data_IF_415906242623
#
_entry.id   IF_415906242623
#
_cell.length_a   1.000
_cell.length_b   1.000
_cell.length_c   1.000
_cell.angle_alpha   90.00
_cell.angle_beta   90.00
_cell.angle_gamma   90.00
#
_symmetry.space_group_name_H-M   'P 1'
#
loop_
_entity.id
_entity.type
_entity.pdbx_description
1 polymer ?
#
# COMPACT_ATOMS: atom_id res chain seq x y z
N UNK A 1 -36.35 -47.71 53.76
CA UNK A 1 -34.93 -46.67 53.96
C UNK A 1 -34.07 -46.82 53.26
N UNK A 2 -33.75 -47.95 52.18
CA UNK A 2 -32.49 -48.14 51.91
C UNK A 2 -32.22 -48.31 50.28
N UNK A 3 -33.63 -47.63 49.73
CA UNK A 3 -33.40 -47.47 47.90
C UNK A 3 -33.43 -45.87 47.28
N UNK A 4 -33.83 -45.30 48.16
CA UNK A 4 -33.95 -43.46 48.12
C UNK A 4 -32.72 -43.06 48.16
N UNK A 5 -31.89 -43.61 48.79
CA UNK A 5 -30.61 -43.04 49.10
C UNK A 5 -29.59 -43.27 47.79
N UNK A 6 -29.86 -44.35 47.41
CA UNK A 6 -28.67 -44.64 46.58
C UNK A 6 -29.16 -43.75 45.32
N UNK A 7 -30.70 -43.00 44.86
CA UNK A 7 -30.81 -43.07 43.14
C UNK A 7 -30.20 -41.43 43.84
N UNK A 8 -30.46 -40.73 45.40
CA UNK A 8 -30.03 -39.40 45.20
C UNK A 8 -28.40 -38.79 44.83
N UNK A 9 -27.55 -40.30 45.62
CA UNK A 9 -26.07 -39.85 45.18
C UNK A 9 -26.19 -40.31 43.90
N UNK A 10 -26.89 -41.23 42.89
CA UNK A 10 -26.30 -40.63 41.88
C UNK A 10 -27.08 -39.84 40.80
N UNK A 11 -27.55 -39.19 41.30
CA UNK A 11 -28.04 -37.95 40.13
C UNK A 11 -27.06 -36.39 40.75
N UNK A 12 -26.73 -36.51 42.12
CA UNK A 12 -25.80 -35.23 42.84
C UNK A 12 -24.41 -35.58 41.74
N UNK A 13 -24.07 -36.72 41.97
CA UNK A 13 -22.63 -37.44 41.07
C UNK A 13 -22.70 -36.57 39.07
N UNK A 14 -23.48 -37.21 38.63
CA UNK A 14 -24.04 -36.54 37.51
C UNK A 14 -24.13 -35.10 37.11
N UNK A 15 -24.44 -34.70 38.01
CA UNK A 15 -24.64 -32.94 37.95
C UNK A 15 -23.63 -32.44 38.42
N UNK A 16 -22.70 -33.00 39.23
CA UNK A 16 -21.39 -32.87 39.24
C UNK A 16 -20.33 -32.85 37.77
N UNK A 17 -20.56 -33.63 37.32
CA UNK A 17 -19.98 -33.94 35.68
C UNK A 17 -20.73 -33.19 35.12
N UNK A 18 -21.32 -32.55 34.74
CA UNK A 18 -21.90 -32.01 33.82
C UNK A 18 -21.58 -30.52 33.99
N UNK A 19 -21.51 -30.27 35.28
CA UNK A 19 -21.08 -28.61 35.53
C UNK A 19 -19.71 -28.51 35.51
N UNK A 20 -18.57 -29.45 35.43
CA UNK A 20 -17.30 -28.98 34.97
C UNK A 20 -17.13 -29.62 33.61
N UNK A 21 -17.59 -28.94 32.46
CA UNK A 21 -17.09 -28.64 31.33
C UNK A 21 -17.26 -27.03 30.82
N UNK A 22 -17.22 -26.30 32.00
CA UNK A 22 -16.47 -24.67 31.64
C UNK A 22 -15.49 -24.96 31.04
N UNK A 23 -15.80 -24.50 29.34
CA UNK A 23 -14.65 -24.54 28.90
C UNK A 23 -13.59 -23.36 29.41
N UNK A 24 -12.71 -23.92 30.50
CA UNK A 24 -11.32 -22.81 29.61
C UNK A 24 -10.73 -22.61 28.72
N UNK A 25 -11.84 -21.99 27.82
CA UNK A 25 -11.44 -21.08 26.69
C UNK A 25 -10.24 -20.04 27.41
N UNK A 26 -8.96 -20.08 27.48
CA UNK A 26 -8.17 -18.87 27.90
C UNK A 26 -8.65 -18.13 27.74
N UNK A 27 -9.22 -17.36 28.55
CA UNK A 27 -9.60 -15.62 28.51
C UNK A 27 -8.55 -14.88 28.31
N UNK A 28 -8.33 -13.99 27.05
CA UNK A 28 -6.86 -13.43 27.18
C UNK A 28 -5.58 -14.05 26.92
N UNK A 29 -5.40 -14.37 25.75
CA UNK A 29 -4.30 -14.43 25.43
C UNK A 29 -4.30 -12.67 24.81
N UNK A 30 -3.51 -11.86 25.89
CA UNK A 30 -3.19 -10.40 25.67
C UNK A 30 -2.26 -10.79 24.60
N UNK A 31 -2.42 -10.11 23.69
CA UNK A 31 -1.60 -10.52 22.51
C UNK A 31 -0.28 -9.61 22.74
N UNK A 32 0.72 -10.68 22.87
CA UNK A 32 2.29 -10.78 23.47
C UNK A 32 2.56 -9.58 22.64
N UNK A 33 2.31 -8.49 22.98
CA UNK A 33 3.48 -7.57 22.25
C UNK A 33 4.48 -8.07 21.55
N UNK A 34 4.91 -8.09 20.11
CA UNK A 34 6.05 -8.90 19.68
C UNK A 34 7.45 -8.10 20.49
N UNK A 35 8.17 -9.31 21.13
CA UNK A 35 9.06 -8.73 21.79
C UNK A 35 10.54 -7.63 21.11
N UNK A 36 10.24 -7.80 19.70
CA UNK A 36 10.68 -6.79 18.59
C UNK A 36 9.64 -6.44 17.47
N UNK A 37 10.30 -5.08 16.63
CA UNK A 37 9.24 -4.74 15.98
C UNK A 37 9.99 -5.04 14.68
N UNK A 38 8.97 -5.60 13.73
CA UNK A 38 9.23 -5.78 12.41
C UNK A 38 8.73 -5.50 11.35
N UNK A 39 9.65 -5.51 10.19
CA UNK A 39 9.26 -4.60 9.04
C UNK A 39 9.17 -5.65 8.00
N UNK A 40 8.37 -5.80 7.05
CA UNK A 40 8.45 -6.48 5.71
C UNK A 40 7.70 -5.90 4.79
N UNK A 41 8.96 -5.61 3.27
CA UNK A 41 9.09 -5.17 2.29
C UNK A 41 9.45 -5.48 0.98
N UNK A 42 9.24 -5.00 -0.58
CA UNK A 42 9.46 -5.76 -1.67
C UNK A 42 11.00 -5.12 -1.68
N UNK A 43 11.79 -4.46 -0.83
CA UNK A 43 13.07 -4.12 -1.40
C UNK A 43 14.19 -3.99 0.01
N UNK A 44 15.33 -4.82 0.04
CA UNK A 44 15.96 -5.07 1.52
C UNK A 44 16.19 -3.42 1.94
N UNK A 45 17.09 -2.81 1.06
CA UNK A 45 17.33 -1.26 1.49
C UNK A 45 15.49 -0.61 2.43
N UNK A 46 14.54 -0.79 2.03
CA UNK A 46 12.96 -0.46 2.00
C UNK A 46 13.19 -0.98 3.81
N UNK A 47 13.77 -2.23 3.87
CA UNK A 47 13.18 -2.93 5.09
C UNK A 47 14.42 -2.43 6.27
N UNK A 48 15.65 -2.50 5.90
CA UNK A 48 16.50 -1.63 6.86
C UNK A 48 15.94 0.00 6.90
N UNK A 49 15.27 0.59 6.15
CA UNK A 49 14.90 2.05 6.24
C UNK A 49 13.95 2.06 7.65
N UNK A 50 12.58 1.70 7.59
CA UNK A 50 11.86 0.55 8.32
C UNK A 50 12.66 0.69 9.78
N UNK A 51 13.26 -0.58 9.97
CA UNK A 51 13.93 -0.84 11.03
C UNK A 51 14.72 -0.03 11.88
N UNK A 52 15.56 0.99 10.71
CA UNK A 52 16.56 2.18 11.39
C UNK A 52 15.72 3.33 11.97
N UNK A 53 14.56 3.15 11.41
CA UNK A 53 13.58 4.69 11.93
C UNK A 53 12.90 3.65 13.13
N UNK A 54 12.78 2.61 12.98
CA UNK A 54 11.91 2.09 14.61
C UNK A 54 12.95 1.99 15.91
N UNK A 55 14.51 1.89 15.53
CA UNK A 55 15.70 1.53 16.44
C UNK A 55 16.04 3.28 16.77
N UNK A 56 15.62 4.01 15.85
CA UNK A 56 16.06 5.35 16.00
C UNK A 56 14.86 6.11 17.38
N UNK A 57 13.68 5.45 17.67
CA UNK A 57 12.71 5.74 18.69
C UNK A 57 11.30 5.68 17.57
N UNK A 58 10.99 5.99 16.40
CA UNK A 58 9.57 6.01 15.92
C UNK A 58 8.79 5.05 15.95
N UNK A 59 7.49 5.12 15.37
CA UNK A 59 6.50 4.46 15.71
C UNK A 59 6.24 3.50 14.18
N UNK A 60 5.41 2.83 14.06
CA UNK A 60 5.00 1.75 13.03
C UNK A 60 4.72 3.28 11.96
N UNK A 61 4.05 4.27 11.86
CA UNK A 61 3.83 5.29 10.77
C UNK A 61 4.81 5.95 10.77
N UNK A 62 6.05 6.14 11.31
CA UNK A 62 7.06 6.55 10.84
C UNK A 62 8.21 6.11 10.03
N UNK A 63 8.54 4.42 10.11
CA UNK A 63 8.77 3.38 9.75
C UNK A 63 7.76 3.07 8.36
N UNK A 64 6.80 3.33 8.12
CA UNK A 64 5.55 3.45 6.64
C UNK A 64 6.15 4.55 6.09
N UNK A 65 6.23 5.53 6.64
CA UNK A 65 7.04 6.96 5.80
C UNK A 65 8.49 6.56 5.03
N UNK A 66 9.54 6.29 6.22
CA UNK A 66 10.60 5.80 5.33
C UNK A 66 10.77 4.39 4.28
N UNK A 67 9.78 3.71 4.91
CA UNK A 67 9.63 2.36 3.53
C UNK A 67 9.32 2.80 2.80
N UNK A 68 7.64 3.51 2.17
CA UNK A 68 7.33 4.18 1.30
C UNK A 68 8.25 5.12 0.68
N UNK A 69 8.94 6.17 1.35
CA UNK A 69 10.01 6.88 0.23
C UNK A 69 10.79 6.03 -0.28
N UNK A 70 11.53 5.08 0.80
CA UNK A 70 12.73 4.37 -0.16
C UNK A 70 12.63 3.83 -0.90
N UNK A 71 11.07 2.51 -1.03
CA UNK A 71 10.75 2.32 -2.15
C UNK A 71 10.71 2.92 -3.91
N UNK A 72 10.08 4.36 -3.30
CA UNK A 72 9.66 5.49 -4.34
C UNK A 72 11.20 5.77 -5.01
N UNK A 73 12.46 4.71 -4.35
CA UNK A 73 13.84 5.36 -5.26
C UNK A 73 14.09 4.03 -5.84
N UNK A 74 14.38 2.57 -4.90
CA UNK A 74 15.36 1.76 -5.25
C UNK A 74 14.00 0.35 -5.83
N UNK A 75 12.71 1.05 -6.11
CA UNK A 75 11.78 -0.22 -6.67
C UNK A 75 11.33 0.72 -7.37
N UNK A 76 11.58 1.36 -9.01
CA UNK A 76 10.99 2.48 -9.63
C UNK A 76 10.33 1.83 -10.54
N UNK A 77 9.90 0.66 -10.31
CA UNK A 77 9.15 0.10 -11.25
C UNK A 77 7.90 -0.97 -10.98
N UNK A 78 7.69 0.33 -9.39
CA UNK A 78 6.19 -0.42 -8.88
C UNK A 78 5.52 1.07 -8.06
N UNK A 79 6.42 1.49 -7.26
CA UNK A 79 6.82 2.60 -6.24
C UNK A 79 7.23 3.96 -6.76
N UNK A 80 6.79 5.06 -6.43
CA UNK A 80 7.38 6.45 -6.81
C UNK A 80 6.53 7.94 -6.34
N UNK A 81 6.80 8.71 -5.85
CA UNK A 81 6.68 10.14 -5.58
C UNK A 81 5.77 10.44 -6.29
N UNK A 82 5.90 10.00 -7.84
CA UNK A 82 4.96 10.68 -8.74
C UNK A 82 3.76 9.60 -8.85
N UNK A 83 3.40 9.06 -8.19
CA UNK A 83 2.31 7.87 -7.45
C UNK A 83 1.07 8.31 -6.27
N UNK A 84 0.12 7.00 -5.96
CA UNK A 84 -0.38 7.15 -4.99
C UNK A 84 -0.43 5.93 -4.48
N UNK A 85 -1.71 5.59 -3.09
CA UNK A 85 -1.56 4.70 -2.77
C UNK A 85 -2.64 4.67 -1.58
N UNK A 86 -2.61 3.54 -0.92
CA UNK A 86 -3.50 3.28 0.37
C UNK A 86 -2.71 2.90 1.86
N UNK A 87 -2.78 3.49 2.61
CA UNK A 87 -2.29 3.01 4.22
C UNK A 87 -3.16 2.38 4.97
N UNK A 88 -3.23 1.51 5.28
CA UNK A 88 -4.17 0.85 6.56
C UNK A 88 -3.75 0.67 7.67
N UNK A 89 -3.39 2.02 8.82
CA UNK A 89 -3.42 2.67 10.24
C UNK A 89 -4.20 1.74 11.48
N UNK A 90 -3.40 1.21 11.93
CA UNK A 90 -3.87 1.10 13.59
C UNK A 90 -3.01 1.47 14.73
N UNK A 91 -3.76 2.41 15.36
CA UNK A 91 -3.29 2.82 16.37
C UNK A 91 -3.88 1.64 17.42
N UNK A 92 -3.00 1.52 18.29
CA UNK A 92 -3.48 0.56 19.30
C UNK A 92 -3.62 0.82 21.05
N UNK A 93 -3.14 2.03 20.99
CA UNK A 93 -3.42 3.30 21.83
C UNK A 93 -4.86 3.80 22.41
N UNK A 94 -5.46 3.85 21.44
CA UNK A 94 -7.03 4.08 21.25
C UNK A 94 -7.83 3.12 20.10
N UNK A 95 -7.20 2.23 20.07
CA UNK A 95 -7.84 0.98 19.20
C UNK A 95 -8.29 1.73 17.87
N UNK A 96 -7.58 2.85 17.26
CA UNK A 96 -8.33 3.43 16.03
C UNK A 96 -7.71 3.04 14.78
N UNK A 97 -8.51 2.56 14.11
CA UNK A 97 -8.14 1.99 12.68
C UNK A 97 -8.86 3.31 11.14
N UNK A 98 -7.61 3.95 10.42
CA UNK A 98 -8.68 4.41 9.29
C UNK A 98 -7.79 3.77 8.25
N UNK A 99 -7.98 4.08 7.16
CA UNK A 99 -7.20 4.24 6.01
C UNK A 99 -6.97 5.54 4.91
N UNK A 100 -6.04 5.78 5.18
CA UNK A 100 -4.99 7.21 4.48
C UNK A 100 -5.37 6.57 3.02
N UNK A 101 -6.43 7.58 2.25
CA UNK A 101 -6.27 7.71 1.03
C UNK A 101 -5.53 8.32 0.35
N UNK A 102 -3.96 7.95 -0.59
CA UNK A 102 -3.33 8.96 -1.15
C UNK A 102 -4.02 8.43 -2.49
N UNK A 103 -4.65 7.94 -3.28
CA UNK A 103 -4.44 7.64 -4.81
C UNK A 103 -4.71 8.90 -5.49
N UNK A 104 -3.84 8.43 -7.11
CA UNK A 104 -3.71 9.71 -7.91
C UNK A 104 -5.44 10.19 -8.16
N UNK A 105 -6.04 11.57 -8.34
CA UNK A 105 -6.38 11.89 -8.86
C UNK A 105 -6.80 12.34 -10.64
N UNK A 106 -7.53 12.03 -11.22
CA UNK A 106 -7.80 12.37 -12.35
C UNK A 106 -7.34 13.98 -12.50
N UNK A 107 -6.31 14.35 -13.41
CA UNK A 107 -6.14 16.48 -13.89
C UNK A 107 -7.45 16.76 -13.89
N UNK A 108 -7.74 17.94 -13.55
CA UNK A 108 -9.09 18.76 -13.56
C UNK A 108 -10.03 19.28 -15.39
N UNK A 109 -8.51 18.88 -16.58
CA UNK A 109 -8.72 18.89 -17.56
C UNK A 109 -9.43 17.66 -18.09
N UNK A 110 -9.16 16.25 -17.32
CA UNK A 110 -9.51 15.19 -18.25
C UNK A 110 -11.17 14.86 -18.21
N UNK A 111 -11.34 13.85 -19.47
CA UNK A 111 -12.79 14.25 -19.36
C UNK A 111 -12.95 12.99 -19.76
N UNK A 112 -13.96 12.19 -19.85
CA UNK A 112 -14.45 10.73 -20.22
C UNK A 112 -13.43 10.39 -21.41
N UNK A 113 -13.76 11.20 -22.61
CA UNK A 113 -13.31 10.74 -24.25
C UNK A 113 -11.88 10.73 -23.49
N UNK A 114 -10.94 11.16 -23.11
CA UNK A 114 -9.78 11.57 -23.33
C UNK A 114 -8.59 10.42 -24.05
N UNK A 115 -9.03 9.35 -24.08
CA UNK A 115 -8.48 7.94 -24.81
C UNK A 115 -8.81 7.51 -25.91
N UNK A 116 -9.74 8.21 -26.72
CA UNK A 116 -10.62 7.72 -27.68
C UNK A 116 -10.18 8.53 -28.94
N UNK A 117 -9.50 7.69 -30.22
CA UNK A 117 -9.18 8.07 -31.31
C UNK A 117 -10.42 8.89 -31.84
N UNK A 118 -10.33 10.03 -33.01
CA UNK A 118 -11.21 10.14 -33.83
C UNK A 118 -12.79 9.58 -34.49
N UNK A 119 -12.02 8.10 -34.36
CA UNK A 119 -13.35 7.58 -34.82
C UNK A 119 -14.02 6.73 -33.16
N UNK A 120 -13.99 7.32 -32.31
CA UNK A 120 -14.54 7.08 -31.06
C UNK A 120 -13.68 5.51 -30.56
N UNK A 121 -12.89 4.81 -30.93
CA UNK A 121 -12.18 3.72 -30.11
C UNK A 121 -10.98 4.33 -29.41
N UNK A 122 -10.54 2.95 -28.37
CA UNK A 122 -9.30 3.00 -27.44
C UNK A 122 -8.46 3.14 -28.30
N UNK A 123 -7.82 4.78 -27.93
CA UNK A 123 -6.27 4.77 -28.56
C UNK A 123 -5.26 4.00 -27.74
N UNK A 124 -4.81 3.49 -28.51
CA UNK A 124 -3.91 2.19 -27.58
C UNK A 124 -2.53 2.94 -27.12
N UNK A 125 -2.40 2.43 -25.70
CA UNK A 125 -1.32 3.00 -24.92
C UNK A 125 -1.33 4.32 -24.62
N UNK A 126 -2.17 4.91 -25.08
CA UNK A 126 -2.60 6.38 -24.64
C UNK A 126 -3.08 6.50 -22.46
N UNK A 127 -3.26 5.90 -22.42
CA UNK A 127 -3.68 5.73 -20.91
C UNK A 127 -2.49 4.87 -19.80
N UNK A 128 -1.52 4.71 -20.44
CA UNK A 128 -0.43 3.48 -20.34
C UNK A 128 1.05 4.30 -20.01
N UNK A 129 1.02 4.49 -21.18
CA UNK A 129 2.70 5.54 -21.36
C UNK A 129 2.46 6.91 -21.78
N UNK A 130 3.12 7.60 -21.11
CA UNK A 130 3.50 8.89 -21.38
C UNK A 130 2.73 9.84 -20.41
N UNK A 131 2.88 11.24 -20.59
CA UNK A 131 1.91 12.20 -19.42
C UNK A 131 0.58 12.13 -19.41
N UNK A 132 -0.34 11.93 -20.82
CA UNK A 132 -1.18 11.97 -20.53
C UNK A 132 -1.66 10.80 -19.98
N UNK A 133 -1.29 9.63 -19.00
CA UNK A 133 -1.56 8.57 -18.22
C UNK A 133 -1.55 8.75 -17.33
N UNK A 134 -0.62 10.21 -16.49
CA UNK A 134 -0.69 10.51 -15.38
C UNK A 134 -1.73 10.99 -14.35
N UNK A 135 -1.80 10.50 -13.48
CA UNK A 135 -2.53 10.96 -12.78
C UNK A 135 -1.68 11.86 -11.62
N UNK A 136 -2.83 12.39 -11.14
CA UNK A 136 -2.18 13.87 -10.34
C UNK A 136 -1.78 13.18 -8.21
N UNK A 137 -0.36 13.03 -8.17
CA UNK A 137 0.29 12.05 -7.17
C UNK A 137 -0.20 12.63 -5.92
N UNK A 138 -0.61 11.57 -5.24
CA UNK A 138 -0.94 11.14 -3.78
C UNK A 138 0.17 11.21 -2.56
N UNK A 139 1.02 10.10 -3.16
CA UNK A 139 2.08 9.49 -2.07
C UNK A 139 2.51 10.61 -1.56
N UNK A 140 3.28 12.05 -1.89
CA UNK A 140 3.99 12.80 -0.79
C UNK A 140 3.03 13.53 0.38
N UNK A 141 1.67 14.01 -0.63
CA UNK A 141 0.77 13.88 0.63
C UNK A 141 0.74 13.72 1.90
N UNK A 142 0.96 12.11 1.42
CA UNK A 142 -0.01 10.79 1.76
C UNK A 142 1.58 10.62 3.18
N UNK A 143 2.65 10.97 2.65
CA UNK A 143 3.65 10.71 3.77
C UNK A 143 4.21 11.92 4.47
N UNK A 144 3.62 13.22 4.08
CA UNK A 144 3.48 14.11 4.99
C UNK A 144 2.28 14.25 6.07
N UNK A 145 0.88 13.76 5.19
CA UNK A 145 -0.09 13.77 6.27
C UNK A 145 -0.01 12.35 7.70
N UNK A 146 0.87 11.34 6.94
CA UNK A 146 1.53 9.85 8.44
C UNK A 146 2.24 10.84 9.22
N UNK A 147 3.02 11.39 8.68
CA UNK A 147 4.49 11.89 9.85
C UNK A 147 3.71 12.98 10.45
N UNK A 148 2.91 14.00 10.25
CA UNK A 148 2.39 14.85 11.13
C UNK A 148 1.51 14.59 11.74
N UNK A 149 0.14 13.24 11.23
CA UNK A 149 -0.63 13.27 11.94
C UNK A 149 -0.49 11.97 13.07
N UNK A 150 0.28 11.03 12.61
CA UNK A 150 0.62 9.74 13.66
C UNK A 150 1.83 9.67 13.68
N UNK A 151 3.03 10.34 12.91
CA UNK A 151 4.58 9.89 13.33
C UNK A 151 4.60 10.75 14.43
N UNK A 152 5.52 9.81 15.06
CA UNK A 152 6.46 10.55 16.27
C UNK A 152 7.97 11.50 15.84
N UNK A 153 9.13 11.21 14.93
CA UNK A 153 9.68 11.84 14.29
C UNK A 153 9.35 12.99 13.07
N UNK A 154 10.64 13.94 13.16
CA UNK A 154 10.24 14.62 12.51
C UNK A 154 9.89 13.90 10.57
N UNK A 155 9.92 14.70 9.80
CA UNK A 155 9.56 14.29 8.45
C UNK A 155 10.73 14.12 7.96
N UNK A 156 11.91 15.11 8.36
CA UNK A 156 13.48 15.19 7.99
C UNK A 156 13.75 14.05 8.27
N UNK A 157 13.76 13.42 9.72
CA UNK A 157 14.07 12.32 9.77
C UNK A 157 14.01 10.95 9.37
N UNK A 158 12.69 10.86 8.96
CA UNK A 158 12.23 9.84 8.41
C UNK A 158 11.99 10.01 6.86
N UNK A 159 12.10 10.56 6.03
CA UNK A 159 12.60 10.96 4.64
C UNK A 159 14.33 10.90 4.52
N UNK A 160 15.22 10.27 5.33
CA UNK A 160 16.46 10.73 5.14
C UNK A 160 17.85 9.17 4.55
N UNK A 161 16.54 8.04 5.18
CA UNK A 161 17.28 6.97 4.09
C UNK A 161 16.66 6.93 2.95
N UNK A 162 15.67 7.51 2.41
CA UNK A 162 15.46 7.15 0.90
C UNK A 162 16.37 8.66 0.25
N UNK A 163 16.50 9.86 0.96
CA UNK A 163 17.72 11.01 0.20
C UNK A 163 18.66 10.30 0.32
N UNK A 164 18.98 9.60 1.70
CA UNK A 164 20.73 8.80 1.25
C UNK A 164 20.67 7.94 0.07
N UNK A 165 19.32 7.24 -0.31
CA UNK A 165 19.57 5.77 -1.12
C UNK A 165 19.50 6.79 -2.51
N UNK A 166 18.62 7.56 -2.54
CA UNK A 166 18.66 8.63 -4.10
C UNK A 166 19.76 9.55 -4.02
N UNK A 167 20.66 9.76 -3.19
CA UNK A 167 22.19 10.37 -3.75
C UNK A 167 23.35 8.84 -3.90
N UNK A 168 23.21 8.38 -3.02
CA UNK A 168 24.12 7.25 -2.83
C UNK A 168 24.34 6.21 -4.10
N UNK A 169 22.88 5.88 -4.45
CA UNK A 169 21.97 4.89 -5.31
C UNK A 169 22.23 3.43 -4.84
N UNK A 170 21.54 2.64 -5.54
CA UNK A 170 21.13 1.62 -5.20
C UNK A 170 21.67 0.28 -6.52
N UNK A 171 22.03 -0.78 -6.30
CA UNK A 171 22.58 -2.00 -7.33
C UNK A 171 21.46 -2.37 -8.05
N UNK A 172 21.89 -2.36 -9.48
CA UNK A 172 20.34 -3.25 -10.46
C UNK A 172 21.05 -4.83 -9.43
N UNK A 173 19.81 -5.30 -9.69
CA UNK A 173 19.60 -6.59 -8.95
C UNK A 173 18.88 -7.17 -10.68
N UNK A 174 19.06 -9.04 -10.57
CA UNK A 174 18.34 -9.08 -11.30
C UNK A 174 16.53 -8.93 -11.63
N UNK A 175 16.23 -8.90 -10.44
CA UNK A 175 14.46 -8.49 -10.40
C UNK A 175 14.83 -7.05 -11.29
N UNK A 176 15.00 -5.59 -10.85
CA UNK A 176 15.53 -4.48 -11.30
C UNK A 176 15.81 -5.21 -13.03
N UNK A 177 16.44 -5.49 -13.33
CA UNK A 177 16.84 -5.87 -14.95
C UNK A 177 15.50 -6.61 -15.86
N UNK A 178 14.83 -7.87 -15.18
CA UNK A 178 13.37 -8.07 -15.68
C UNK A 178 12.37 -6.81 -15.74
N UNK A 179 12.31 -5.92 -15.07
CA UNK A 179 11.32 -4.75 -14.95
C UNK A 179 11.63 -3.73 -15.46
N UNK A 180 13.06 -3.73 -15.88
CA UNK A 180 13.79 -2.46 -17.00
C UNK A 180 13.21 -3.17 -18.27
N UNK A 181 13.58 -4.81 -18.56
CA UNK A 181 13.84 -4.85 -19.39
C UNK A 181 11.73 -5.00 -20.40
N UNK A 182 10.82 -5.32 -19.02
CA UNK A 182 9.37 -5.44 -19.21
C UNK A 182 9.18 -3.86 -19.87
N UNK A 183 9.54 -2.84 -19.48
CA UNK A 183 9.57 -1.33 -19.85
C UNK A 183 9.94 -0.59 -20.82
N UNK A 184 11.74 -1.57 -21.68
CA UNK A 184 12.38 -0.83 -22.08
C UNK A 184 12.12 0.08 -22.89
N UNK A 185 11.15 0.03 -23.87
CA UNK A 185 10.65 0.66 -25.01
C UNK A 185 9.90 2.12 -24.42
N UNK A 186 9.24 2.21 -23.10
CA UNK A 186 8.58 3.28 -22.60
C UNK A 186 9.83 4.06 -21.73
N UNK A 187 10.95 3.52 -21.84
CA UNK A 187 12.05 4.00 -20.24
C UNK A 187 12.90 5.19 -22.00
N UNK A 188 13.22 4.00 -23.10
CA UNK A 188 14.22 4.66 -24.19
C UNK A 188 12.75 6.01 -25.02
N UNK A 189 11.56 6.25 -24.51
CA UNK A 189 10.80 7.08 -25.18
C UNK A 189 11.03 8.16 -24.31
N UNK A 190 11.38 8.10 -23.46
CA UNK A 190 11.62 9.59 -22.80
C UNK A 190 13.28 9.83 -22.19
N UNK A 191 13.61 10.71 -22.66
CA UNK A 191 15.14 10.85 -22.71
C UNK A 191 15.97 10.99 -21.55
N UNK A 192 14.95 11.66 -20.40
CA UNK A 192 14.98 11.74 -19.23
C UNK A 192 15.12 10.40 -18.32
N UNK A 193 14.16 9.90 -18.39
CA UNK A 193 13.99 8.53 -17.63
C UNK A 193 15.03 7.68 -18.50
N UNK A 194 15.59 7.52 -19.33
CA UNK A 194 16.40 6.82 -20.19
C UNK A 194 18.47 7.11 -19.78
N UNK A 195 18.03 8.35 -19.27
CA UNK A 195 19.11 8.64 -18.66
C UNK A 195 19.44 8.36 -16.99
N UNK A 196 18.39 8.30 -16.71
CA UNK A 196 18.54 7.72 -14.90
C UNK A 196 18.32 6.05 -15.16
N UNK A 197 17.65 5.54 -15.88
CA UNK A 197 16.77 4.20 -15.46
C UNK A 197 18.43 3.00 -16.63
N UNK A 198 18.23 3.18 -17.63
CA UNK A 198 19.30 2.91 -18.50
C UNK A 198 21.03 3.36 -18.42
N UNK A 199 21.74 1.99 -19.13
CA UNK A 199 23.00 2.39 -19.19
C UNK A 199 23.18 2.12 -20.76
N UNK A 200 23.77 3.20 -21.51
CA UNK A 200 23.84 3.49 -22.80
C UNK A 200 22.83 3.20 -23.88
N UNK A 201 21.76 3.60 -23.52
CA UNK A 201 20.21 3.30 -23.83
C UNK A 201 19.62 1.58 -23.96
N UNK A 202 20.04 1.01 -22.83
CA UNK A 202 19.79 -0.23 -22.94
C UNK A 202 20.01 -1.02 -21.22
N UNK A 203 19.55 -1.91 -20.54
CA UNK A 203 18.75 -2.21 -19.44
C UNK A 203 20.37 -2.40 -18.65
N UNK A 204 20.66 -1.70 -17.96
CA UNK A 204 21.79 -1.70 -17.04
C UNK A 204 22.38 -3.01 -16.60
N UNK A 205 23.50 -3.08 -17.03
CA UNK A 205 24.25 -4.76 -16.34
C UNK A 205 23.83 -5.18 -14.62
N UNK A 206 24.51 -5.83 -13.93
CA UNK A 206 24.24 -6.30 -12.54
C UNK A 206 25.38 -5.48 -11.80
N UNK A 207 25.14 -5.05 -10.59
CA UNK A 207 25.46 -4.08 -9.55
C UNK A 207 25.87 -2.58 -10.60
N UNK A 208 25.54 -2.76 -11.56
CA UNK A 208 25.20 -1.21 -11.97
C UNK A 208 24.42 -0.57 -11.17
N UNK A 209 25.52 0.77 -10.38
CA UNK A 209 24.22 1.82 -9.48
C UNK A 209 23.44 2.61 -10.14
N UNK A 210 22.47 2.76 -9.95
CA UNK A 210 21.59 3.76 -10.61
C UNK A 210 21.68 4.62 -9.30
N UNK A 211 21.98 6.54 -9.47
CA UNK A 211 21.98 7.42 -9.10
C UNK A 211 20.88 8.27 -9.26
N UNK A 212 20.06 8.76 -8.61
CA UNK A 212 18.91 9.47 -8.83
C UNK A 212 19.16 11.22 -8.00
N UNK A 213 20.09 11.70 -8.34
CA UNK A 213 20.44 13.24 -7.21
C UNK A 213 19.01 14.25 -7.38
N UNK A 214 18.85 14.51 -8.27
CA UNK A 214 17.64 15.54 -8.23
C UNK A 214 16.26 14.73 -7.82
N UNK A 215 15.85 13.45 -7.64
CA UNK A 215 15.01 12.85 -6.68
C UNK A 215 15.73 13.05 -5.39
N UNK A 216 17.01 12.94 -4.76
CA UNK A 216 17.10 12.74 -3.65
C UNK A 216 17.09 14.85 -3.40
N UNK A 217 16.72 15.83 -4.32
CA UNK A 217 17.05 16.83 -3.71
C UNK A 217 15.82 17.46 -3.56
N UNK A 218 14.49 17.04 -4.35
CA UNK A 218 12.95 16.78 -4.67
C UNK A 218 12.74 16.18 -2.94
N UNK A 219 12.86 15.35 -2.45
CA UNK A 219 12.98 14.76 -1.15
C UNK A 219 13.29 15.73 -0.12
N UNK A 220 14.71 16.09 -0.40
CA UNK A 220 15.02 17.10 0.68
C UNK A 220 14.13 18.07 0.85
N UNK A 221 14.20 18.81 -0.25
CA UNK A 221 13.05 20.22 -0.27
C UNK A 221 11.39 19.26 0.48
N UNK A 222 11.27 18.35 0.33
CA UNK A 222 9.86 17.78 0.90
C UNK A 222 9.85 17.68 2.28
N UNK A 223 11.32 17.28 2.84
CA UNK A 223 11.57 17.12 3.90
C UNK A 223 11.73 17.91 4.56
N UNK A 224 12.16 19.26 4.46
CA UNK A 224 12.44 20.58 4.90
C UNK A 224 10.82 21.83 5.00
N UNK A 225 10.11 21.75 4.01
CA UNK A 225 9.42 22.38 4.05
C UNK A 225 7.47 21.53 3.74
N UNK A 226 7.76 20.34 4.01
CA UNK A 226 6.22 19.93 3.97
C UNK A 226 5.38 19.50 2.29
N UNK A 227 4.18 19.57 2.72
CA UNK A 227 3.60 18.97 1.68
C UNK A 227 3.71 20.11 0.76
N UNK A 228 3.70 21.64 1.06
CA UNK A 228 3.41 22.80 0.29
C UNK A 228 4.56 22.48 -1.11
N UNK A 229 5.62 22.08 -0.75
CA UNK A 229 7.05 22.07 -1.60
C UNK A 229 6.54 21.39 -2.70
N UNK A 230 5.69 19.99 -2.72
CA UNK A 230 5.69 19.58 -3.81
C UNK A 230 3.78 19.80 -4.39
N UNK A 231 3.13 20.50 -3.69
CA UNK A 231 1.99 20.54 -4.09
C UNK A 231 1.55 21.97 -4.52
N UNK A 232 2.73 22.99 -4.62
CA UNK A 232 2.62 24.13 -4.41
C UNK A 232 4.13 24.81 -4.85
N UNK A 233 4.48 25.92 -5.23
CA UNK A 233 5.84 26.14 -5.30
C UNK A 233 6.99 26.03 -6.68
N UNK A 234 7.86 26.47 -6.63
CA UNK A 234 8.63 26.04 -7.42
C UNK A 234 8.90 24.50 -7.99
N UNK A 235 9.07 23.66 -7.26
CA UNK A 235 8.57 22.06 -7.16
C UNK A 235 7.44 21.51 -8.45
N UNK A 236 6.04 22.53 -7.82
CA UNK A 236 5.49 21.85 -8.01
C UNK A 236 5.27 22.63 -10.10
N UNK A 237 5.46 24.01 -10.11
CA UNK A 237 5.92 24.52 -11.18
C UNK A 237 6.76 23.42 -11.87
N UNK A 238 8.14 23.05 -11.74
CA UNK A 238 8.95 22.44 -12.68
C UNK A 238 7.96 20.97 -12.84
N UNK A 239 7.54 20.17 -12.07
CA UNK A 239 6.09 19.14 -12.38
C UNK A 239 5.43 19.41 -13.21
N UNK A 240 4.38 20.21 -13.54
CA UNK A 240 3.14 21.02 -14.50
C UNK A 240 3.96 21.23 -15.74
N UNK A 241 5.72 22.22 -15.81
CA UNK A 241 5.94 22.25 -16.92
C UNK A 241 6.19 20.98 -17.38
N UNK A 242 7.47 20.40 -17.05
CA UNK A 242 7.93 18.95 -17.57
C UNK A 242 6.72 18.15 -18.25
N UNK A 243 5.54 17.93 -16.77
CA UNK A 243 4.10 17.33 -18.12
C UNK A 243 3.42 18.37 -18.74
N UNK A 244 3.57 19.08 -18.80
CA UNK A 244 2.93 20.07 -20.14
C UNK A 244 3.63 19.96 -21.47
N UNK A 245 5.18 20.56 -21.00
CA UNK A 245 5.95 20.17 -22.20
C UNK A 245 6.27 18.55 -22.95
N UNK A 246 5.94 17.22 -22.32
CA UNK A 246 5.76 16.37 -22.71
C UNK A 246 4.34 15.77 -23.35
N UNK A 247 3.38 16.83 -23.28
CA UNK A 247 2.31 16.76 -24.20
C UNK A 247 1.03 16.12 -23.41
N UNK A 248 1.08 16.50 -21.81
CA UNK A 248 0.64 16.13 -20.52
C UNK A 248 -0.61 17.47 -20.14
N UNK A 249 -1.61 17.36 -19.85
CA UNK A 249 -2.49 18.28 -19.26
C UNK A 249 -2.85 18.55 -17.93
N UNK A 250 -2.21 18.56 -17.39
CA UNK A 250 -1.47 19.29 -15.67
C UNK A 250 -1.65 20.75 -15.61
N UNK A 251 -2.00 20.78 -14.26
CA UNK A 251 -2.24 22.43 -14.22
C UNK A 251 -1.90 22.54 -12.74
N UNK A 252 -1.41 23.69 -12.34
CA UNK A 252 -0.87 24.16 -11.45
C UNK A 252 -2.01 24.15 -10.24
N UNK A 253 -3.09 24.15 -10.54
CA UNK A 253 -4.32 23.89 -9.88
C UNK A 253 -4.85 22.59 -9.22
N UNK A 254 -4.59 21.48 -10.23
CA UNK A 254 -4.66 20.14 -10.20
C UNK A 254 -3.58 20.09 -8.08
N UNK A 255 -2.54 20.09 -8.71
CA UNK A 255 -1.94 20.19 -7.21
C UNK A 255 -2.04 20.89 -6.36
N UNK A 256 -2.38 22.00 -6.35
CA UNK A 256 -2.91 22.60 -5.12
C UNK A 256 -4.51 22.62 -4.11
N UNK A 257 -4.65 21.86 -5.21
CA UNK A 257 -6.55 20.78 -5.16
C UNK A 257 -6.27 19.55 -4.57
N UNK A 258 -5.18 19.12 -4.89
CA UNK A 258 -4.89 17.43 -4.18
C UNK A 258 -5.31 17.68 -2.44
N UNK A 259 -5.65 16.21 -2.01
CA UNK A 259 -6.24 16.02 -1.03
C UNK A 259 -5.93 14.73 -0.44
N UNK A 260 -5.07 14.04 0.38
CA UNK A 260 -5.48 13.21 1.25
C UNK A 260 -6.75 13.03 1.48
N UNK A 261 -7.20 11.78 1.73
CA UNK A 261 -8.50 10.97 2.27
C UNK A 261 -8.48 10.50 3.38
N UNK A 262 -9.05 10.40 4.60
CA UNK A 262 -9.18 9.76 5.72
C UNK A 262 -10.50 9.23 5.81
N UNK A 263 -10.62 7.60 5.00
CA UNK A 263 -11.76 6.98 5.54
C UNK A 263 -11.93 5.88 6.18
N UNK A 264 -13.38 5.58 6.59
CA UNK A 264 -13.80 4.43 7.65
C UNK A 264 -13.22 3.08 6.51
N UNK A 265 -12.41 2.12 7.02
CA UNK A 265 -12.02 0.69 6.17
C UNK A 265 -12.99 -0.16 6.18
N UNK A 266 -13.53 -0.68 5.51
CA UNK A 266 -14.56 -2.46 5.40
C UNK A 266 -13.91 -3.00 6.22
N UNK A 267 -14.88 -3.21 7.17
CA UNK A 267 -14.36 -4.54 7.99
C UNK A 267 -16.05 -5.31 8.13
N UNK A 268 -15.44 -6.53 7.86
CA UNK A 268 -16.38 -7.64 7.87
C UNK A 268 -15.62 -8.99 8.61
N UNK A 269 -16.65 -10.22 9.18
CA UNK A 269 -15.70 -10.67 10.29
C UNK A 269 -16.18 -12.22 8.95
N UNK A 270 -14.69 -13.52 9.35
CA UNK A 270 -15.00 -14.05 9.12
C UNK A 270 -13.94 -15.54 9.32
N UNK A 271 -14.50 -16.89 9.87
CA UNK A 271 -14.47 -17.88 10.91
C UNK A 271 -13.65 -17.15 12.12
N UNK A 272 -14.06 -16.38 12.66
CA UNK A 272 -13.95 -16.13 13.81
C UNK A 272 -12.93 -14.73 13.79
N UNK A 273 -12.38 -14.54 12.80
CA UNK A 273 -11.41 -13.02 12.64
C UNK A 273 -12.52 -11.97 12.29
N UNK A 274 -12.02 -11.47 12.59
CA UNK A 274 -12.06 -9.71 12.05
C UNK A 274 -11.41 -8.81 10.90
N UNK A 275 -11.88 -8.87 9.60
CA UNK A 275 -11.15 -8.69 8.79
C UNK A 275 -11.16 -6.63 8.67
N UNK A 276 -10.20 -6.63 8.31
CA UNK A 276 -10.23 -4.75 8.24
C UNK A 276 -9.45 -4.76 6.93
N UNK A 277 -10.12 -4.04 5.77
CA UNK A 277 -9.37 -3.96 4.43
C UNK A 277 -9.65 -3.05 3.76
N UNK A 278 -9.55 -2.04 2.86
CA UNK A 278 -9.37 -1.07 2.15
C UNK A 278 -10.84 -0.72 1.37
N UNK A 279 -11.68 0.32 1.56
CA UNK A 279 -12.78 0.80 0.57
C UNK A 279 -12.47 1.68 -0.48
N UNK A 280 -13.66 2.10 -0.71
CA UNK A 280 -13.58 2.73 -2.28
C UNK A 280 -12.83 3.69 -2.04
N UNK A 281 -11.95 4.19 -3.08
CA UNK A 281 -11.97 4.23 -4.02
C UNK A 281 -11.67 2.85 -4.43
N UNK A 282 -10.89 1.88 -3.63
CA UNK A 282 -10.75 0.89 -4.31
C UNK A 282 -11.53 -0.52 -4.11
N UNK A 283 -11.75 -1.40 -4.98
CA UNK A 283 -12.51 -2.41 -5.01
C UNK A 283 -11.96 -3.74 -4.11
N UNK A 284 -10.91 -3.71 -3.83
CA UNK A 284 -10.22 -4.99 -3.06
C UNK A 284 -11.30 -5.11 -1.85
N UNK A 285 -11.31 -4.39 -0.75
CA UNK A 285 -11.95 -4.94 0.52
C UNK A 285 -13.63 -4.93 0.10
N UNK A 286 -14.47 -4.85 -0.84
CA UNK A 286 -15.70 -5.19 -1.10
C UNK A 286 -15.34 -6.47 -1.50
N UNK A 287 -14.30 -6.73 -3.05
CA UNK A 287 -14.35 -7.68 -3.63
C UNK A 287 -14.11 -9.06 -2.24
N UNK A 288 -12.83 -8.89 -1.35
CA UNK A 288 -12.59 -9.58 -0.52
C UNK A 288 -13.72 -10.27 0.67
N UNK A 289 -14.45 -8.84 1.25
CA UNK A 289 -15.65 -9.46 1.78
C UNK A 289 -16.73 -10.02 1.16
N UNK A 290 -17.35 -9.86 -0.38
CA UNK A 290 -17.89 -10.36 -1.11
C UNK A 290 -17.31 -11.66 -1.14
N UNK A 291 -16.34 -12.47 -1.17
CA UNK A 291 -15.54 -13.75 -1.65
C UNK A 291 -15.76 -14.68 -0.20
N UNK A 292 -15.35 -13.39 0.90
CA UNK A 292 -15.28 -14.41 2.35
C UNK A 292 -16.90 -14.41 2.54
N UNK A 293 -17.66 -14.12 2.44
CA UNK A 293 -19.49 -14.02 2.52
C UNK A 293 -19.60 -15.18 2.08
N UNK A 294 -18.86 -15.27 0.77
CA UNK A 294 -19.52 -16.58 0.25
C UNK A 294 -19.07 -17.65 0.43
N UNK A 295 -17.75 -17.78 0.53
CA UNK A 295 -17.01 -19.16 1.39
C UNK A 295 -17.15 -19.49 2.88
N UNK A 296 -17.94 -18.59 3.31
CA UNK A 296 -18.30 -18.43 5.30
C UNK A 296 -19.35 -19.66 5.06
N UNK A 297 -20.55 -19.77 4.26
CA UNK A 297 -21.80 -20.77 4.05
C UNK A 297 -20.81 -22.09 3.94
N UNK A 298 -19.64 -22.52 3.65
CA UNK A 298 -19.16 -24.03 3.47
C UNK A 298 -18.09 -24.09 4.56
N UNK A 299 -18.33 -25.41 5.01
CA UNK A 299 -16.96 -26.15 5.63
C UNK A 299 -15.76 -26.24 4.57
N UNK A 300 -14.44 -25.60 4.13
CA UNK A 300 -13.87 -25.51 3.31
C UNK A 300 -13.02 -26.87 3.44
N UNK A 301 -12.35 -26.83 5.00
CA UNK A 301 -11.55 -27.67 5.46
C UNK A 301 -12.03 -29.47 5.55
N UNK A 302 -13.13 -29.25 5.34
CA UNK A 302 -13.61 -30.84 4.93
C UNK A 302 -14.11 -31.10 3.63
N UNK A 303 -14.06 -30.12 2.85
CA UNK A 303 -14.14 -30.33 1.14
C UNK A 303 -12.75 -31.09 0.63
N UNK A 304 -13.01 -31.82 -0.39
CA UNK A 304 -11.75 -32.59 -1.01
C UNK A 304 -11.14 -31.34 -1.77
N UNK A 305 -9.93 -31.42 -1.95
CA UNK A 305 -8.82 -30.09 -2.84
C UNK A 305 -9.76 -29.33 -4.08
N UNK A 306 -10.03 -30.30 -4.97
CA UNK A 306 -10.72 -29.67 -6.31
C UNK A 306 -11.64 -29.15 -5.93
N UNK A 307 -12.93 -29.71 -4.65
CA UNK A 307 -14.00 -28.97 -4.90
C UNK A 307 -13.84 -27.58 -4.32
N UNK A 308 -12.81 -27.38 -3.35
CA UNK A 308 -12.55 -25.99 -2.57
C UNK A 308 -11.91 -25.04 -3.11
N UNK A 309 -11.29 -25.37 -4.41
CA UNK A 309 -10.69 -25.04 -5.77
C UNK A 309 -11.70 -24.34 -6.03
N UNK A 310 -12.87 -25.48 -6.84
CA UNK A 310 -13.88 -24.81 -7.76
C UNK A 310 -14.91 -23.66 -6.77
N UNK A 311 -15.13 -24.09 -5.48
CA UNK A 311 -15.64 -22.39 -4.84
C UNK A 311 -15.09 -21.32 -4.50
N UNK A 312 -13.33 -21.53 -3.92
CA UNK A 312 -12.87 -20.25 -4.55
C UNK A 312 -13.09 -19.54 -5.96
N UNK A 313 -13.13 -20.66 -6.63
CA UNK A 313 -13.13 -19.54 -8.30
C UNK A 313 -14.48 -19.04 -8.57
N UNK A 314 -15.64 -19.88 -8.14
CA UNK A 314 -16.85 -19.41 -8.51
C UNK A 314 -17.31 -18.39 -7.39
N UNK A 315 -16.41 -18.05 -6.42
CA UNK A 315 -17.08 -16.90 -5.21
C UNK A 315 -15.97 -15.66 -5.49
N UNK A 316 -14.94 -15.93 -6.25
CA UNK A 316 -14.15 -14.92 -7.30
C UNK A 316 -14.78 -14.46 -8.23
N UNK A 317 -15.01 -15.04 -9.34
CA UNK A 317 -15.72 -15.44 -10.56
C UNK A 317 -17.23 -14.15 -9.97
N UNK A 318 -17.91 -14.40 -9.31
CA UNK A 318 -19.08 -13.54 -8.29
C UNK A 318 -18.40 -12.19 -8.32
N UNK A 319 -17.70 -11.87 -7.25
CA UNK A 319 -16.93 -10.76 -6.65
C UNK A 319 -16.37 -9.72 -7.86
N UNK A 320 -15.58 -10.44 -8.96
CA UNK A 320 -15.16 -9.81 -10.13
C UNK A 320 -16.67 -9.70 -10.98
N UNK A 321 -17.46 -9.96 -11.20
CA UNK A 321 -18.58 -10.14 -11.31
C UNK A 321 -19.52 -8.29 -11.21
N UNK A 322 -19.31 -7.96 -10.03
CA UNK A 322 -19.75 -7.20 -9.54
C UNK A 322 -19.03 -5.89 -9.68
N UNK A 323 -17.91 -6.12 -9.83
CA UNK A 323 -16.87 -5.19 -10.13
C UNK A 323 -16.74 -4.80 -11.17
#
# INVERSE_FOLDING_TARGET
MGRYTQLLTAVLLLAAVIAIKISLVPDDAVPTVPAQAAVASAHPMATEAGLDILAAGGNAFDAAVAVSATLAVVEPYSSGMGGGGFWLLHRASDAHTVMIDGRERAPLAAHRDMYLDDNGEVAPGLSVNGPLAAGIPGQAAALVHLAERYGRLPLKKTLAPAIAAARKGFPVTPHYRRMAQFRLEALRASPEAAAIFLHDNDVPPLGHVIRQPDLATSLKLLAAGGRDVFYDGPLAQALVEGVREAGGIWQLRDLREYTVVERRPIVFDYRGYRITSVPPPSSGGVALATLFNILDGFDLDALPPVTRVHLKVEAMRRAYYDR
#
